data_IF_172192456506
#
_entry.id   IF_172192456506
#
_cell.length_a   1.000
_cell.length_b   1.000
_cell.length_c   1.000
_cell.angle_alpha   90.00
_cell.angle_beta   90.00
_cell.angle_gamma   90.00
#
_symmetry.space_group_name_H-M   'P 1'
#
loop_
_entity.id
_entity.type
_entity.pdbx_description
1 polymer ?
#
# COMPACT_ATOMS: atom_id res chain seq x y z
N UNK A 1 15.96 -2.63 41.20
CA UNK A 1 15.86 -2.70 39.70
C UNK A 1 15.21 -1.58 39.33
N UNK A 2 15.75 -0.49 38.67
CA UNK A 2 14.86 0.59 38.60
C UNK A 2 14.39 -0.20 37.36
N UNK A 3 12.84 0.17 37.12
CA UNK A 3 12.25 -0.16 35.76
C UNK A 3 11.99 1.87 35.60
N UNK A 4 12.93 1.83 34.54
CA UNK A 4 12.84 3.79 33.84
C UNK A 4 10.96 3.76 32.68
N UNK A 5 10.37 4.12 33.40
CA UNK A 5 8.89 5.36 33.03
C UNK A 5 9.28 6.02 31.71
N UNK A 6 10.23 5.66 30.77
CA UNK A 6 10.74 6.35 29.42
C UNK A 6 11.15 5.06 28.41
N UNK A 7 10.80 3.69 28.73
CA UNK A 7 10.91 2.97 27.97
C UNK A 7 9.24 2.80 26.97
N UNK A 8 9.36 4.42 26.45
CA UNK A 8 8.23 4.74 25.30
C UNK A 8 8.24 3.53 24.42
N UNK A 9 7.12 2.60 24.09
CA UNK A 9 7.44 2.04 23.13
C UNK A 9 6.85 2.52 22.01
N UNK A 10 8.07 2.54 21.40
CA UNK A 10 7.67 3.59 19.79
C UNK A 10 5.97 2.81 18.82
N UNK A 11 5.37 3.51 19.20
CA UNK A 11 3.85 2.75 18.45
C UNK A 11 4.60 2.05 17.16
N UNK A 12 4.32 0.45 17.15
CA UNK A 12 5.32 -0.09 15.89
C UNK A 12 4.61 0.42 15.00
N UNK A 13 5.02 1.16 14.27
CA UNK A 13 4.47 1.45 12.64
C UNK A 13 4.60 -0.03 12.35
N UNK A 14 3.30 -0.87 11.69
CA UNK A 14 3.20 -2.27 11.50
C UNK A 14 3.58 -2.05 10.02
N UNK A 15 5.10 -3.51 10.21
CA UNK A 15 5.89 -2.83 8.86
C UNK A 15 5.23 -2.83 7.79
N UNK A 16 3.74 -2.77 7.57
CA UNK A 16 3.05 -3.47 6.48
C UNK A 16 2.64 -2.42 5.79
N UNK A 17 2.74 -1.08 6.77
CA UNK A 17 2.49 0.28 5.97
C UNK A 17 3.48 1.45 5.37
N UNK A 18 5.04 0.50 5.71
CA UNK A 18 5.88 1.14 5.44
C UNK A 18 5.58 1.73 3.84
N UNK A 19 5.06 1.08 2.85
CA UNK A 19 4.58 1.44 1.51
C UNK A 19 3.66 3.16 1.37
N UNK A 20 3.20 3.41 2.27
CA UNK A 20 2.50 4.79 2.51
C UNK A 20 3.14 5.52 2.29
N UNK A 21 4.15 5.38 3.53
CA UNK A 21 5.46 6.71 4.00
C UNK A 21 5.63 6.29 2.78
N UNK A 22 6.18 5.49 2.04
CA UNK A 22 7.26 5.33 0.06
C UNK A 22 6.35 6.31 -0.74
N UNK A 23 5.17 6.24 -0.86
CA UNK A 23 4.29 6.75 -1.72
C UNK A 23 4.56 8.23 -1.34
N UNK A 24 4.30 8.79 0.03
CA UNK A 24 4.04 10.04 0.73
C UNK A 24 5.44 10.50 -0.03
N UNK A 25 6.87 10.35 0.21
CA UNK A 25 7.74 10.44 -0.25
C UNK A 25 7.88 10.75 -1.89
N UNK A 26 7.76 10.02 -2.18
CA UNK A 26 7.71 9.86 -3.98
C UNK A 26 6.67 11.03 -4.44
N UNK A 27 5.22 11.29 -3.55
CA UNK A 27 4.11 12.41 -4.31
C UNK A 27 4.88 13.79 -3.86
N UNK A 28 5.72 14.40 -2.56
CA UNK A 28 6.13 15.51 -2.27
C UNK A 28 7.35 15.56 -3.32
N UNK A 29 7.86 14.50 -4.09
CA UNK A 29 9.13 14.85 -5.33
C UNK A 29 8.42 15.07 -6.49
N UNK A 30 7.54 14.44 -7.04
CA UNK A 30 6.62 14.08 -8.01
C UNK A 30 5.41 13.79 -7.87
N UNK A 31 4.35 14.84 -7.62
CA UNK A 31 3.17 14.78 -7.16
C UNK A 31 2.31 14.46 -7.90
N UNK A 32 2.29 14.57 -9.38
CA UNK A 32 1.50 14.00 -10.56
C UNK A 32 1.82 12.94 -11.29
N UNK A 33 2.55 12.57 -11.38
CA UNK A 33 3.38 10.79 -11.64
C UNK A 33 2.90 10.08 -10.59
N UNK A 34 2.82 10.70 -9.07
CA UNK A 34 2.88 9.63 -8.01
C UNK A 34 1.23 9.45 -7.85
N UNK A 35 0.25 10.28 -8.49
CA UNK A 35 -1.25 10.42 -8.28
C UNK A 35 -1.83 9.78 -9.12
N UNK A 36 -1.21 9.50 -10.64
CA UNK A 36 -1.04 8.64 -11.52
C UNK A 36 -1.03 7.15 -11.28
N UNK A 37 -0.19 6.93 -10.19
CA UNK A 37 0.09 5.25 -9.67
C UNK A 37 -0.81 5.29 -8.70
N UNK A 38 -0.79 5.72 -7.97
CA UNK A 38 -2.09 5.52 -6.88
C UNK A 38 -3.52 5.26 -7.72
N UNK A 39 -3.68 6.16 -8.70
CA UNK A 39 -4.73 5.58 -9.51
C UNK A 39 -4.84 4.44 -9.94
N UNK A 40 -3.61 4.34 -10.98
CA UNK A 40 -3.54 2.82 -11.38
C UNK A 40 -3.54 2.01 -10.07
N UNK A 41 -2.82 1.96 -8.80
CA UNK A 41 -3.30 0.69 -7.81
C UNK A 41 -4.48 0.57 -7.62
N UNK A 42 -5.32 1.94 -7.50
CA UNK A 42 -7.21 1.57 -7.29
C UNK A 42 -7.71 0.94 -8.78
N UNK A 43 -7.78 1.06 -9.98
CA UNK A 43 -7.75 0.29 -10.53
C UNK A 43 -7.20 -1.15 -10.49
N UNK A 44 -6.03 -1.66 -10.81
CA UNK A 44 -5.85 -3.20 -10.13
C UNK A 44 -6.59 -3.41 -8.81
N UNK A 45 -6.54 -2.46 -7.92
CA UNK A 45 -7.67 -3.02 -6.36
C UNK A 45 -9.15 -3.34 -7.10
N UNK A 46 -10.09 -2.39 -7.77
CA UNK A 46 -11.48 -2.90 -8.47
C UNK A 46 -11.27 -4.67 -9.44
N UNK A 47 -10.24 -4.14 -10.04
CA UNK A 47 -10.09 -5.44 -11.39
C UNK A 47 -9.53 -7.01 -10.99
N UNK A 48 -8.74 -6.54 -9.81
CA UNK A 48 -8.50 -8.22 -9.19
C UNK A 48 -9.49 -8.91 -8.51
N UNK A 49 -9.77 -10.60 -8.55
CA UNK A 49 -10.62 -11.53 -8.14
C UNK A 49 -9.93 -11.95 -7.15
N UNK A 50 -10.11 -12.51 -5.75
CA UNK A 50 -9.52 -12.93 -4.10
C UNK A 50 -9.53 -14.63 -5.00
N UNK A 51 -8.93 -15.30 -4.37
CA UNK A 51 -8.49 -16.64 -5.11
C UNK A 51 -9.69 -17.57 -4.22
N UNK A 52 -10.24 -18.47 -4.86
CA UNK A 52 -11.13 -19.16 -4.20
C UNK A 52 -10.34 -20.38 -3.90
N UNK A 53 -9.39 -21.06 -4.30
CA UNK A 53 -8.51 -22.26 -3.81
C UNK A 53 -7.10 -21.94 -3.61
N UNK A 54 -6.47 -22.83 -2.48
CA UNK A 54 -5.48 -23.02 -2.41
C UNK A 54 -4.34 -22.99 -3.90
N UNK A 55 -4.45 -23.87 -4.51
CA UNK A 55 -4.41 -24.08 -5.29
C UNK A 55 -4.01 -23.02 -6.77
N UNK A 56 -5.20 -22.40 -6.78
CA UNK A 56 -4.80 -20.79 -7.31
C UNK A 56 -4.15 -19.76 -6.73
N UNK A 57 -3.80 -19.85 -5.46
CA UNK A 57 -2.73 -18.87 -4.45
C UNK A 57 -1.51 -19.65 -4.73
N UNK A 58 -0.89 -20.75 -4.82
CA UNK A 58 -0.14 -21.48 -4.95
C UNK A 58 1.02 -21.26 -6.23
N UNK A 59 -0.45 -21.02 -7.48
CA UNK A 59 -0.13 -20.76 -8.74
C UNK A 59 -0.20 -19.08 -8.96
N UNK A 60 0.00 -18.50 -8.42
CA UNK A 60 -0.52 -16.61 -8.38
C UNK A 60 0.42 -16.12 -9.32
N UNK A 61 -0.28 -15.59 -10.26
CA UNK A 61 0.86 -15.12 -11.00
C UNK A 61 0.13 -13.46 -10.91
N UNK A 62 0.96 -12.28 -10.80
CA UNK A 62 0.47 -10.82 -10.87
C UNK A 62 0.17 -10.90 -12.20
N UNK A 63 -0.76 -10.23 -12.43
CA UNK A 63 -1.11 -9.74 -13.98
C UNK A 63 -1.30 -8.55 -14.05
N UNK A 64 -0.99 -7.48 -13.28
CA UNK A 64 -1.45 -6.16 -13.40
C UNK A 64 -0.37 -5.29 -12.95
N UNK A 65 0.41 -6.02 -12.38
CA UNK A 65 1.40 -5.31 -12.05
C UNK A 65 3.03 -5.42 -12.46
N UNK A 66 2.99 -5.97 -13.52
CA UNK A 66 4.09 -6.39 -14.58
C UNK A 66 4.57 -5.31 -15.42
N UNK A 67 6.04 -5.25 -15.53
CA UNK A 67 6.67 -4.76 -16.13
C UNK A 67 6.38 -3.65 -17.16
N UNK A 68 5.83 -3.91 -17.97
CA UNK A 68 5.31 -3.00 -19.46
C UNK A 68 4.56 -2.26 -19.09
N UNK A 69 3.49 -2.42 -17.57
CA UNK A 69 2.45 -1.77 -17.18
C UNK A 69 2.96 -0.79 -16.17
N UNK A 70 4.14 -0.77 -15.38
CA UNK A 70 4.31 -0.44 -14.37
C UNK A 70 5.88 0.67 -15.29
N UNK A 71 6.31 0.34 -16.30
CA UNK A 71 7.20 1.35 -17.29
C UNK A 71 7.21 3.13 -16.64
N UNK A 72 6.06 3.56 -17.11
CA UNK A 72 5.54 4.69 -17.43
C UNK A 72 5.50 5.04 -15.81
N UNK A 73 5.55 4.42 -14.56
CA UNK A 73 5.77 4.84 -13.40
C UNK A 73 7.82 4.82 -13.10
N UNK A 74 8.23 3.98 -13.23
CA UNK A 74 9.83 3.62 -12.94
C UNK A 74 10.68 5.27 -12.51
N UNK A 75 10.39 6.65 -12.85
CA UNK A 75 10.98 7.78 -12.52
C UNK A 75 10.62 8.01 -11.26
N UNK A 76 9.57 6.82 -10.70
CA UNK A 76 9.12 7.36 -8.99
C UNK A 76 10.24 6.32 -8.25
N UNK A 77 11.10 5.34 -9.04
CA UNK A 77 12.08 4.48 -8.42
C UNK A 77 13.26 5.73 -7.59
N UNK A 78 13.47 6.63 -8.31
CA UNK A 78 14.56 7.74 -7.74
C UNK A 78 13.94 8.15 -6.59
N UNK A 79 12.84 7.46 -6.05
CA UNK A 79 12.59 8.90 -4.79
C UNK A 79 11.72 7.48 -3.60
N UNK A 80 11.88 7.35 -2.19
CA UNK A 80 11.82 6.67 -1.21
C UNK A 80 12.92 5.43 -1.05
N UNK A 81 12.38 4.52 -0.25
CA UNK A 81 12.82 3.00 -0.18
C UNK A 81 12.57 1.81 -1.28
N UNK A 82 11.40 2.32 -1.29
CA UNK A 82 10.90 1.03 -2.26
C UNK A 82 10.27 1.21 -3.77
N UNK A 83 10.82 0.32 -4.97
CA UNK A 83 10.52 0.05 -6.00
C UNK A 83 9.28 0.33 -6.57
N UNK A 84 8.80 1.34 -7.58
CA UNK A 84 7.24 0.95 -7.72
C UNK A 84 6.98 -0.42 -8.07
N UNK A 85 8.25 -1.02 -8.54
CA UNK A 85 7.33 -2.98 -8.95
C UNK A 85 7.35 -3.39 -7.55
N UNK A 86 8.29 -3.09 -6.63
CA UNK A 86 7.78 -4.21 -5.27
C UNK A 86 6.34 -3.32 -4.33
N UNK A 87 6.22 -2.27 -5.29
CA UNK A 87 4.78 -1.88 -4.36
C UNK A 87 3.57 -1.94 -5.15
N UNK A 88 4.09 -2.15 -6.06
CA UNK A 88 3.03 -2.69 -7.24
C UNK A 88 2.47 -3.78 -6.94
N UNK A 89 3.60 -5.03 -7.09
CA UNK A 89 3.26 -6.46 -6.74
C UNK A 89 2.90 -6.82 -5.45
N UNK A 90 3.21 -6.23 -4.27
CA UNK A 90 2.77 -5.99 -2.98
C UNK A 90 1.20 -5.62 -2.90
N UNK A 91 1.00 -4.14 -3.97
CA UNK A 91 -0.39 -3.53 -3.82
C UNK A 91 -1.58 -4.87 -4.68
N UNK A 92 -1.53 -5.55 -5.34
CA UNK A 92 -2.13 -6.48 -6.15
C UNK A 92 -2.33 -7.47 -5.38
N UNK A 93 -1.36 -7.83 -4.69
CA UNK A 93 -1.42 -9.21 -3.43
C UNK A 93 -2.34 -8.95 -2.00
N UNK A 94 -2.04 -7.95 -1.56
CA UNK A 94 -3.08 -7.31 -0.81
C UNK A 94 -3.82 -6.90 -1.18
N UNK A 95 -4.45 -6.34 -2.34
CA UNK A 95 -6.09 -6.50 -3.44
C UNK A 95 -6.50 -7.58 -3.05
N UNK A 96 -5.81 -9.13 -3.57
CA UNK A 96 -6.71 -10.16 -4.24
C UNK A 96 -6.88 -10.82 -2.26
N UNK A 97 -5.67 -10.38 -1.36
CA UNK A 97 -6.01 -10.97 0.16
C UNK A 97 -7.08 -10.44 0.89
N UNK A 98 -7.45 -8.94 0.73
CA UNK A 98 -8.42 -8.13 1.20
C UNK A 98 -9.86 -8.43 0.79
N UNK A 99 -9.85 -9.11 -0.53
CA UNK A 99 -11.48 -9.04 -0.88
C UNK A 99 -11.76 -10.46 -0.23
N UNK A 100 -10.70 -11.16 -0.27
CA UNK A 100 -11.15 -12.81 1.03
C UNK A 100 -12.31 -12.30 2.02
N UNK A 101 -11.75 -11.01 3.14
CA UNK A 101 -12.23 -10.88 3.60
C UNK A 101 -13.73 -10.44 3.32
N UNK A 102 -15.21 -10.31 3.91
CA UNK A 102 -16.13 -9.72 3.53
C UNK A 102 -15.84 -8.68 5.03
N UNK A 103 -16.04 -7.00 4.22
CA UNK A 103 -16.10 -6.19 5.17
C UNK A 103 -14.45 -5.36 5.04
N UNK A 104 -13.50 -5.88 4.73
CA UNK A 104 -11.98 -5.62 4.95
C UNK A 104 -11.84 -4.31 3.49
N UNK A 105 -11.83 -3.21 3.71
CA UNK A 105 -11.54 -2.59 3.19
C UNK A 105 -10.54 -1.34 3.37
N UNK A 106 -9.81 -1.35 3.86
CA UNK A 106 -8.94 -0.59 4.99
C UNK A 106 -8.11 -0.29 4.41
N UNK A 107 -7.21 -0.86 2.82
CA UNK A 107 -6.25 -0.94 1.71
C UNK A 107 -7.08 -0.11 0.66
N UNK A 108 -8.41 -0.39 0.50
CA UNK A 108 -9.22 1.19 -0.96
C UNK A 108 -9.08 2.11 -0.59
N UNK A 109 -9.43 2.26 1.20
CA UNK A 109 -9.59 3.71 1.82
C UNK A 109 -8.25 4.24 2.31
N UNK A 110 -7.02 3.33 2.30
CA UNK A 110 -5.99 4.15 2.33
C UNK A 110 -5.45 4.97 1.15
N UNK A 111 -5.46 4.27 -0.18
CA UNK A 111 -5.31 4.71 -1.33
C UNK A 111 -6.16 5.62 -1.56
N UNK A 112 -7.38 5.29 -1.47
CA UNK A 112 -8.50 6.69 -1.89
C UNK A 112 -7.81 7.94 -1.08
N UNK A 113 -7.33 7.86 0.47
CA UNK A 113 -6.93 9.01 0.93
C UNK A 113 -5.77 9.87 0.73
N UNK A 114 -4.71 8.63 0.19
CA UNK A 114 -3.40 9.24 -0.43
C UNK A 114 -3.73 9.80 -1.86
N UNK A 115 -4.31 9.88 -2.32
CA UNK A 115 -5.07 10.26 -3.83
C UNK A 115 -5.49 11.77 -3.36
N UNK A 116 -6.66 11.67 -2.15
CA UNK A 116 -7.41 12.82 -2.07
C UNK A 116 -6.70 14.00 -0.80
N UNK A 117 -5.86 13.43 0.41
CA UNK A 117 -5.35 14.31 1.14
C UNK A 117 -3.98 14.53 0.87
N UNK A 118 -3.34 15.42 1.58
CA UNK A 118 -1.40 15.81 1.75
C UNK A 118 -1.61 15.28 3.16
N UNK A 119 -3.07 15.23 4.19
CA UNK A 119 -2.72 14.59 5.72
C UNK A 119 -2.13 14.01 6.05
N UNK A 120 -0.45 13.56 6.24
CA UNK A 120 -0.41 12.22 6.97
C UNK A 120 -0.77 11.74 8.42
N UNK A 121 -1.80 12.36 9.07
CA UNK A 121 -2.03 11.78 10.14
C UNK A 121 -3.46 11.47 9.89
N UNK A 122 -4.39 12.01 8.93
CA UNK A 122 -5.42 11.06 8.22
C UNK A 122 -5.18 9.93 7.47
N UNK A 123 -4.12 10.01 6.92
CA UNK A 123 -3.66 8.42 6.06
C UNK A 123 -3.33 7.70 7.05
N UNK A 124 -2.61 7.79 8.14
CA UNK A 124 -1.66 6.75 9.23
C UNK A 124 -2.99 6.19 10.03
N UNK A 125 -3.98 7.17 10.51
CA UNK A 125 -4.99 6.79 11.07
C UNK A 125 -5.70 6.06 10.30
N UNK A 126 -6.29 5.74 8.91
CA UNK A 126 -6.94 5.16 7.91
C UNK A 126 -6.16 3.73 8.08
N UNK A 127 -4.17 3.51 8.23
CA UNK A 127 -3.48 2.68 7.59
C UNK A 127 -3.90 2.00 9.23
N UNK A 128 -4.25 1.96 10.49
CA UNK A 128 -3.81 1.86 11.53
C UNK A 128 -5.62 0.62 11.87
N UNK A 129 -5.04 -1.11 12.11
CA UNK A 129 -6.60 -1.60 12.55
C UNK A 129 -7.13 -1.12 13.79
N UNK A 130 -8.53 -0.89 13.45
CA UNK A 130 -9.31 -0.80 14.52
C UNK A 130 -9.15 -0.92 15.69
N UNK A 131 -8.42 0.15 17.18
CA UNK A 131 -8.11 -0.58 18.67
C UNK A 131 -9.32 -0.56 19.07
N UNK A 132 -10.06 -1.90 19.13
CA UNK A 132 -11.36 -2.12 20.29
C UNK A 132 -10.86 -2.12 21.53
#
# INVERSE_FOLDING_TARGET
MYIDKYTKATPRTPKHINWVIDLLIKKEHNKELTLEFIKYLIEVYDKVQPFKTKAEQQKCELKYTNLENLKKFEPLNTYGQYSVELIGHVMELLSIEEKQFKGAFMFKTVLTKLRDTDDIYAISNAAMPFRH
#
